data_IF_428986738731
#
_entry.id   IF_428986738731
#
_cell.length_a   1.000
_cell.length_b   1.000
_cell.length_c   1.000
_cell.angle_alpha   90.00
_cell.angle_beta   90.00
_cell.angle_gamma   90.00
#
_symmetry.space_group_name_H-M   'P 1'
#
loop_
_entity.id
_entity.type
_entity.pdbx_description
1 polymer ?
#
# COMPACT_ATOMS: atom_id res chain seq x y z
N UNK A 1 7.26 -21.22 -5.51
CA UNK A 1 6.17 -20.80 -6.21
C UNK A 1 5.76 -19.63 -5.89
N UNK A 2 5.83 -18.45 -6.24
CA UNK A 2 5.93 -17.21 -5.57
C UNK A 2 4.04 -17.20 -5.51
N UNK A 3 3.13 -16.87 -3.93
CA UNK A 3 2.44 -16.72 -3.68
C UNK A 3 2.01 -14.98 -3.84
N UNK A 4 1.21 -14.98 -5.20
CA UNK A 4 0.82 -13.54 -5.73
C UNK A 4 0.17 -12.72 -4.65
N UNK A 5 -0.74 -13.55 -3.59
CA UNK A 5 -1.31 -13.05 -2.17
C UNK A 5 -0.88 -11.71 -1.43
N UNK A 6 -1.40 -10.90 -1.98
CA UNK A 6 -0.99 -9.74 -0.83
C UNK A 6 -1.76 -9.65 0.28
N UNK A 7 -0.82 -9.26 1.66
CA UNK A 7 -1.46 -9.17 2.75
C UNK A 7 -1.60 -7.67 2.60
N UNK A 8 -2.82 -7.49 3.45
CA UNK A 8 -3.49 -5.98 3.31
C UNK A 8 -3.20 -5.87 5.37
N UNK A 9 -2.82 -5.07 5.45
CA UNK A 9 -2.49 -4.27 6.41
C UNK A 9 -3.26 -3.46 6.93
N UNK A 10 -4.23 -3.93 8.51
CA UNK A 10 -5.49 -2.87 8.94
C UNK A 10 -5.01 -2.14 9.59
N UNK A 11 -4.45 -1.21 9.54
CA UNK A 11 -4.12 0.23 10.48
C UNK A 11 -4.66 1.25 10.34
N UNK A 12 -4.26 2.30 10.87
CA UNK A 12 -5.32 3.70 10.89
C UNK A 12 -4.56 4.20 9.20
N UNK A 13 -3.47 3.79 8.84
CA UNK A 13 -3.17 4.27 7.53
C UNK A 13 -2.98 2.62 6.67
N UNK A 14 -3.87 2.13 6.46
CA UNK A 14 -3.96 0.78 5.62
C UNK A 14 -2.46 0.80 4.78
N UNK A 15 -1.92 -0.54 4.91
CA UNK A 15 -0.87 -0.83 4.64
C UNK A 15 -0.65 -2.24 3.14
N UNK A 16 -0.19 -2.40 1.82
CA UNK A 16 -0.40 -2.99 1.30
C UNK A 16 1.08 -4.18 1.70
N UNK A 17 1.42 -5.14 1.29
CA UNK A 17 2.61 -6.16 1.79
C UNK A 17 2.90 -6.29 0.23
N UNK A 18 3.85 -6.05 -0.45
CA UNK A 18 4.39 -6.56 -1.51
C UNK A 18 5.73 -7.06 -1.67
N UNK A 19 6.65 -8.08 -2.44
CA UNK A 19 7.53 -8.92 -2.94
C UNK A 19 8.14 -8.30 -3.12
N UNK A 20 9.23 -7.69 -2.77
CA UNK A 20 10.39 -6.82 -3.12
C UNK A 20 11.07 -7.73 -4.33
N UNK A 21 11.95 -7.09 -4.89
CA UNK A 21 12.47 -8.03 -6.40
C UNK A 21 13.75 -8.94 -6.16
N UNK A 22 14.32 -8.69 -4.67
CA UNK A 22 15.08 -9.28 -4.49
C UNK A 22 15.23 -10.83 -3.54
N UNK A 23 13.77 -10.89 -4.03
CA UNK A 23 13.12 -12.45 -3.63
C UNK A 23 13.19 -12.86 -1.89
N UNK A 24 13.98 -11.65 -1.47
CA UNK A 24 13.90 -12.50 0.44
C UNK A 24 12.90 -11.30 1.00
N UNK A 25 11.63 -11.14 0.57
CA UNK A 25 10.71 -10.95 1.62
C UNK A 25 9.78 -9.90 1.40
N UNK A 26 8.75 -9.53 2.27
CA UNK A 26 7.45 -8.29 1.54
C UNK A 26 8.05 -7.53 2.34
N UNK A 27 7.82 -6.34 1.81
CA UNK A 27 7.65 -4.70 2.45
C UNK A 27 6.33 -4.45 2.54
N UNK A 28 6.17 -3.50 3.36
CA UNK A 28 5.01 -2.50 3.34
C UNK A 28 4.96 -1.83 2.87
N UNK A 29 3.75 -1.29 2.03
CA UNK A 29 3.90 0.32 1.26
C UNK A 29 2.07 1.05 1.61
N UNK A 30 2.35 2.30 1.98
CA UNK A 30 1.21 2.90 2.66
C UNK A 30 0.36 3.30 1.51
N UNK A 31 -0.79 2.80 1.51
CA UNK A 31 -1.77 2.98 0.17
C UNK A 31 -1.66 4.49 -0.02
N UNK A 32 -1.73 5.14 0.79
CA UNK A 32 -1.61 6.85 0.57
C UNK A 32 -0.67 7.39 0.41
N UNK A 33 0.47 6.87 0.03
CA UNK A 33 1.71 7.23 -0.58
C UNK A 33 2.20 6.51 -1.95
N UNK A 34 1.21 5.92 -2.34
CA UNK A 34 1.67 5.33 -3.59
C UNK A 34 0.80 6.24 -4.36
N UNK A 35 2.08 6.82 -4.79
CA UNK A 35 1.77 7.79 -6.48
C UNK A 35 1.35 7.37 -7.63
N UNK A 36 1.68 5.90 -7.88
CA UNK A 36 1.66 5.30 -9.32
C UNK A 36 2.29 4.29 -9.61
N UNK A 37 1.72 2.95 -10.30
CA UNK A 37 2.22 2.04 -10.24
C UNK A 37 2.21 1.49 -11.96
N UNK A 38 3.22 0.92 -12.18
CA UNK A 38 3.54 0.35 -13.63
C UNK A 38 3.84 -1.11 -13.62
N UNK A 39 3.20 -1.38 -14.89
CA UNK A 39 4.18 -2.92 -15.48
C UNK A 39 5.02 -3.13 -15.76
N UNK A 40 6.03 -3.58 -14.95
CA UNK A 40 7.95 -4.25 -15.21
C UNK A 40 8.03 -5.76 -15.85
N UNK A 41 7.64 -5.73 -17.19
CA UNK A 41 7.87 -7.26 -17.56
C UNK A 41 6.97 -7.77 -17.47
N UNK A 42 6.98 -8.97 -17.73
CA UNK A 42 5.47 -9.90 -17.59
C UNK A 42 4.86 -10.40 -16.27
N UNK A 43 6.01 -10.51 -14.97
CA UNK A 43 5.72 -10.50 -13.83
C UNK A 43 5.99 -9.97 -13.00
N UNK A 44 5.67 -8.44 -13.52
CA UNK A 44 6.71 -7.75 -11.98
C UNK A 44 6.17 -6.26 -12.65
N UNK A 45 6.44 -5.36 -11.22
CA UNK A 45 5.68 -4.18 -11.32
C UNK A 45 6.88 -3.25 -10.80
N UNK A 46 6.64 -1.33 -11.14
CA UNK A 46 7.16 -0.21 -10.54
C UNK A 46 6.39 0.37 -9.56
N UNK A 47 6.56 0.11 -8.39
CA UNK A 47 5.58 0.85 -7.66
C UNK A 47 6.22 2.33 -7.18
N UNK A 48 5.80 3.50 -7.36
CA UNK A 48 6.38 4.69 -7.33
C UNK A 48 5.84 5.26 -5.74
N UNK A 49 6.75 5.79 -4.91
CA UNK A 49 6.19 6.16 -3.38
C UNK A 49 6.64 7.15 -2.83
N UNK A 50 5.77 8.33 -2.49
CA UNK A 50 6.30 9.69 -2.03
C UNK A 50 7.31 9.29 -0.57
N UNK A 51 8.45 9.35 -0.30
CA UNK A 51 9.39 9.57 0.80
C UNK A 51 10.06 10.66 1.14
N UNK A 52 10.32 10.86 2.46
CA UNK A 52 10.63 11.74 2.69
C UNK A 52 12.29 11.57 2.55
N UNK A 53 13.18 12.59 1.95
CA UNK A 53 14.44 12.54 1.72
C UNK A 53 15.14 12.51 2.79
N UNK A 54 15.99 11.15 3.11
CA UNK A 54 16.82 10.98 4.29
C UNK A 54 17.75 12.60 4.60
N UNK A 55 18.33 12.32 5.83
CA UNK A 55 18.94 13.14 6.57
C UNK A 55 17.54 14.63 7.08
N UNK A 56 18.51 15.56 7.26
CA UNK A 56 17.61 17.09 7.90
C UNK A 56 16.46 17.40 7.00
N UNK A 57 16.76 16.77 5.52
CA UNK A 57 15.45 17.69 4.52
C UNK A 57 14.37 16.68 5.04
N UNK A 58 13.27 17.91 4.82
CA UNK A 58 11.90 18.08 4.91
C UNK A 58 11.18 18.15 3.71
N UNK A 59 11.86 17.71 2.60
CA UNK A 59 11.36 16.98 1.12
C UNK A 59 11.23 15.42 1.04
N UNK A 60 9.85 15.73 0.48
CA UNK A 60 9.47 14.60 -0.21
C UNK A 60 9.90 14.21 -1.73
N UNK A 61 10.19 12.98 -1.70
CA UNK A 61 10.50 12.57 -3.01
C UNK A 61 10.01 11.40 -3.94
N UNK A 62 9.61 11.04 -4.99
CA UNK A 62 8.98 10.44 -5.57
C UNK A 62 10.08 8.97 -5.73
N UNK A 63 10.16 7.53 -5.07
CA UNK A 63 11.00 6.88 -5.17
C UNK A 63 10.21 5.81 -5.19
N UNK A 64 11.28 4.83 -6.52
CA UNK A 64 10.33 3.55 -7.68
C UNK A 64 11.28 2.38 -6.54
N UNK A 65 10.14 1.80 -6.66
CA UNK A 65 10.35 0.01 -6.02
C UNK A 65 10.13 -0.82 -6.98
N UNK A 66 10.96 -1.43 -7.47
CA UNK A 66 10.49 -3.05 -8.05
C UNK A 66 9.90 -4.15 -7.52
N UNK A 67 8.94 -4.30 -7.59
CA UNK A 67 8.42 -5.77 -7.02
C UNK A 67 7.82 -6.75 -7.57
N UNK A 68 8.26 -8.08 -7.26
CA UNK A 68 7.78 -9.17 -8.37
C UNK A 68 6.03 -9.55 -8.21
N UNK A 69 4.95 -8.59 -7.77
CA UNK A 69 3.99 -8.64 -7.96
C UNK A 69 2.93 -8.34 -9.14
N UNK A 70 2.03 -8.37 -9.52
CA UNK A 70 1.68 -8.28 -11.27
C UNK A 70 0.76 -6.99 -10.98
N UNK A 71 1.06 -6.13 -11.67
CA UNK A 71 0.42 -4.55 -11.66
C UNK A 71 -1.38 -5.06 -11.12
N UNK A 72 -2.04 -6.02 -12.24
CA UNK A 72 -3.31 -6.29 -11.64
C UNK A 72 -3.68 -6.17 -10.47
N UNK A 73 -2.93 -6.99 -9.63
CA UNK A 73 -3.09 -7.80 -8.45
C UNK A 73 -2.62 -6.63 -7.48
N UNK A 74 -1.46 -5.66 -7.60
CA UNK A 74 -1.45 -4.12 -6.85
C UNK A 74 -2.40 -3.29 -7.14
N UNK A 75 -3.20 -3.14 -8.00
CA UNK A 75 -4.19 -2.33 -8.12
C UNK A 75 -5.21 -2.93 -7.55
N UNK A 76 -5.54 -3.96 -7.59
CA UNK A 76 -7.04 -4.80 -6.80
C UNK A 76 -6.38 -4.56 -5.25
N UNK A 77 -5.39 -4.37 -5.12
CA UNK A 77 -5.31 -4.45 -3.36
C UNK A 77 -5.22 -3.45 -3.09
N UNK A 78 -4.53 -2.06 -3.68
CA UNK A 78 -4.47 -0.86 -3.55
C UNK A 78 -6.19 -0.67 -3.04
N UNK A 79 -7.42 -1.25 -3.90
CA UNK A 79 -8.47 -0.49 -4.08
C UNK A 79 -9.33 -1.38 -2.70
N UNK A 80 -9.02 -2.58 -2.58
CA UNK A 80 -9.16 -3.27 -1.10
C UNK A 80 -8.80 -2.53 -0.09
N UNK A 81 -7.61 -2.19 0.04
CA UNK A 81 -7.28 -1.51 1.19
C UNK A 81 -8.02 0.03 1.36
N UNK A 82 -8.53 0.66 0.77
CA UNK A 82 -9.08 1.96 0.65
C UNK A 82 -10.35 1.55 0.80
N UNK A 83 -11.40 0.86 0.27
CA UNK A 83 -12.43 0.34 0.79
C UNK A 83 -12.26 0.00 2.68
N UNK A 84 -11.31 -1.00 2.86
CA UNK A 84 -11.26 -1.48 4.10
C UNK A 84 -10.93 0.23 4.73
N UNK A 85 -9.79 0.86 4.43
CA UNK A 85 -10.04 2.31 5.37
C UNK A 85 -11.10 3.21 5.47
N UNK A 86 -12.67 3.34 4.29
CA UNK A 86 -13.65 3.63 4.46
C UNK A 86 -14.84 2.98 5.52
N UNK A 87 -14.43 1.88 5.35
CA UNK A 87 -15.24 0.69 6.39
C UNK A 87 -14.98 1.24 8.04
N UNK A 88 -13.47 1.32 8.25
CA UNK A 88 -13.44 1.52 9.63
C UNK A 88 -13.51 2.42 9.69
N UNK A 89 -13.57 3.65 8.60
CA UNK A 89 -14.06 5.38 9.47
C UNK A 89 -15.35 5.45 9.90
N UNK A 90 -16.24 4.74 8.45
CA UNK A 90 -18.08 4.57 9.15
C UNK A 90 -17.89 3.93 10.51
N UNK A 91 -17.44 2.76 10.72
CA UNK A 91 -17.73 2.30 11.99
C UNK A 91 -17.10 3.18 13.13
N UNK A 92 -16.26 3.64 12.87
CA UNK A 92 -15.90 4.78 14.04
C UNK A 92 -16.80 5.82 14.27
N UNK A 93 -17.27 5.71 13.12
CA UNK A 93 -18.42 7.06 13.82
C UNK A 93 -19.61 6.47 13.95
N UNK A 94 -19.74 5.98 13.29
CA UNK A 94 -21.56 4.98 14.21
C UNK A 94 -21.29 4.79 15.49
N UNK A 95 -19.95 4.35 15.95
CA UNK A 95 -19.58 4.19 17.87
C UNK A 95 -19.69 5.44 18.37
N UNK A 96 -19.12 6.65 17.60
CA UNK A 96 -19.42 7.69 18.20
C UNK A 96 -20.37 8.14 18.56
N UNK A 97 -21.29 8.09 16.96
CA UNK A 97 -22.98 8.57 17.38
C UNK A 97 -23.48 7.69 18.15
N UNK A 98 -23.60 6.44 18.68
CA UNK A 98 -23.93 5.76 19.91
C UNK A 98 -24.03 6.39 21.02
N UNK A 99 -22.40 6.19 21.35
CA UNK A 99 -22.00 7.27 22.36
C UNK A 99 -22.18 8.13 22.88
N UNK A 100 -22.84 9.43 21.62
CA UNK A 100 -23.10 10.49 22.14
C UNK A 100 -24.64 10.60 22.53
N UNK A 101 -25.37 9.63 23.05
CA UNK A 101 -26.34 9.19 22.94
C UNK A 101 -26.65 9.56 24.55
#
# INVERSE_FOLDING_TARGET
MIKEDIEIGIKITPSIYLIINDGFGTAPFNVDTILDVKEDGENGSIVTVAEPEGGFSSRILPTEYHVLNSYDKIREAIDDAKMYKLAGLERIKELLDKEGQ
#
